data_IF_252382943459
#
_entry.id   IF_252382943459
#
_cell.length_a   1.000
_cell.length_b   1.000
_cell.length_c   1.000
_cell.angle_alpha   90.00
_cell.angle_beta   90.00
_cell.angle_gamma   90.00
#
_symmetry.space_group_name_H-M   'P 1'
#
loop_
_entity.id
_entity.type
_entity.pdbx_description
1 polymer ?
#
# COMPACT_ATOMS: atom_id res chain seq x y z
N UNK A 1 1.17 -7.01 -2.97
CA UNK A 1 0.87 -7.97 -4.35
C UNK A 1 0.66 -6.99 -5.76
N UNK A 2 1.16 -8.11 -6.88
CA UNK A 2 0.77 -7.30 -8.32
C UNK A 2 -0.15 -7.90 -8.53
N UNK A 3 -1.24 -7.57 -8.96
CA UNK A 3 -2.58 -8.43 -9.59
C UNK A 3 -2.01 -8.81 -11.20
N UNK A 4 -2.34 -10.31 -11.51
CA UNK A 4 -2.16 -11.22 -12.62
C UNK A 4 -3.46 -11.84 -13.56
N UNK A 5 -3.64 -10.09 -14.35
CA UNK A 5 -4.84 -10.20 -15.11
C UNK A 5 -4.59 -11.10 -16.28
N UNK A 6 -3.91 -11.11 -16.74
CA UNK A 6 -3.39 -12.36 -17.83
C UNK A 6 -3.28 -13.74 -17.34
N UNK A 7 -3.48 -13.80 -16.20
CA UNK A 7 -3.30 -15.37 -15.66
C UNK A 7 -5.08 -15.56 -16.09
N UNK A 8 -4.82 -17.26 -15.88
CA UNK A 8 -6.07 -18.00 -16.00
C UNK A 8 -7.51 -17.85 -14.60
N UNK A 9 -6.23 -17.73 -13.69
CA UNK A 9 -6.95 -17.17 -12.00
C UNK A 9 -7.70 -16.25 -11.75
N UNK A 10 -8.86 -16.03 -11.19
CA UNK A 10 -9.56 -14.97 -10.55
C UNK A 10 -8.78 -14.46 -9.34
N UNK A 11 -8.89 -12.96 -9.11
CA UNK A 11 -8.59 -12.46 -8.44
C UNK A 11 -8.54 -12.34 -7.00
N UNK A 12 -9.84 -13.21 -6.70
CA UNK A 12 -9.85 -14.26 -5.37
C UNK A 12 -9.00 -15.13 -5.06
N UNK A 13 -8.89 -16.19 -6.53
CA UNK A 13 -7.76 -17.09 -6.12
C UNK A 13 -6.10 -16.47 -5.98
N UNK A 14 -6.01 -15.63 -6.66
CA UNK A 14 -4.54 -15.04 -6.33
C UNK A 14 -4.70 -14.25 -5.02
N UNK A 15 -5.90 -14.13 -3.94
CA UNK A 15 -5.53 -13.59 -3.27
C UNK A 15 -5.33 -14.69 -2.07
N UNK A 16 -6.12 -15.44 -2.20
CA UNK A 16 -6.04 -17.06 -1.43
C UNK A 16 -4.39 -17.41 -1.27
N UNK A 17 -3.93 -17.62 -2.70
CA UNK A 17 -2.91 -18.37 -2.62
C UNK A 17 -1.52 -17.02 -2.01
N UNK A 18 -1.85 -16.21 -2.46
CA UNK A 18 -0.46 -15.06 -1.21
C UNK A 18 -1.09 -15.37 0.08
N UNK A 19 -2.44 -15.57 0.37
CA UNK A 19 -2.69 -15.39 2.14
C UNK A 19 -2.17 -16.58 2.46
N UNK A 20 -2.87 -17.88 2.22
CA UNK A 20 -2.54 -18.56 2.80
C UNK A 20 -1.27 -19.21 2.71
N UNK A 21 -0.13 -19.22 1.47
CA UNK A 21 1.24 -19.24 1.15
C UNK A 21 2.25 -18.39 2.71
N UNK A 22 1.92 -17.43 2.67
CA UNK A 22 1.94 -16.44 4.21
C UNK A 22 1.71 -17.10 5.40
N UNK A 23 0.52 -17.40 5.50
CA UNK A 23 -0.50 -17.93 6.44
C UNK A 23 0.60 -19.29 6.98
N UNK A 24 0.72 -20.07 6.18
CA UNK A 24 1.56 -21.28 5.84
C UNK A 24 3.21 -21.20 6.35
N UNK A 25 3.62 -20.23 6.12
CA UNK A 25 5.06 -18.76 6.56
C UNK A 25 5.38 -18.81 7.95
N UNK A 26 3.65 -19.00 8.64
CA UNK A 26 3.59 -18.53 10.19
C UNK A 26 3.43 -16.87 10.01
N UNK A 27 3.54 -16.22 9.08
CA UNK A 27 2.94 -14.73 9.10
C UNK A 27 1.43 -14.22 9.11
N UNK A 28 1.32 -13.73 9.89
CA UNK A 28 -0.16 -12.55 10.30
C UNK A 28 -0.18 -11.54 9.43
N UNK A 29 -1.21 -11.76 8.57
CA UNK A 29 -1.27 -10.81 7.24
C UNK A 29 -2.51 -10.08 8.19
N UNK A 30 -2.28 -8.68 8.04
CA UNK A 30 -3.67 -7.74 8.44
C UNK A 30 -4.18 -6.68 7.31
N UNK A 31 -2.83 -6.18 6.65
CA UNK A 31 -3.10 -5.65 5.18
C UNK A 31 -2.23 -6.20 4.10
N UNK A 32 -3.13 -5.91 2.93
CA UNK A 32 -2.17 -6.15 1.64
C UNK A 32 -2.77 -4.94 0.84
N UNK A 33 -1.55 -4.51 -0.26
CA UNK A 33 -1.34 -3.31 -1.12
C UNK A 33 -1.47 -4.24 -1.94
N UNK A 34 -2.69 -3.67 -3.05
CA UNK A 34 -2.71 -4.00 -4.83
C UNK A 34 -2.01 -2.86 -5.01
N UNK A 35 -1.20 -3.30 -6.02
CA UNK A 35 -0.15 -2.37 -7.14
C UNK A 35 -1.33 -2.44 -8.32
N UNK A 36 -1.97 -0.68 -8.30
CA UNK A 36 -2.71 -0.96 -9.56
C UNK A 36 -1.81 0.32 -10.51
N UNK A 37 -1.11 -0.49 -10.91
CA UNK A 37 -0.35 0.70 -11.98
C UNK A 37 0.24 0.38 -13.53
N UNK A 38 0.64 0.59 -14.10
CA UNK A 38 1.02 0.48 -15.55
C UNK A 38 -0.11 -0.17 -16.19
N UNK A 39 -0.80 0.75 -16.73
CA UNK A 39 -1.84 0.16 -17.68
C UNK A 39 -1.99 -0.83 -18.80
N UNK A 40 -0.73 -0.99 -19.00
CA UNK A 40 -0.67 -1.81 -20.27
C UNK A 40 -0.35 -3.46 -19.53
N UNK A 41 -0.18 -3.58 -18.34
CA UNK A 41 -0.92 -4.77 -17.89
C UNK A 41 -1.96 -5.34 -17.73
N UNK A 42 -3.45 -4.18 -17.89
CA UNK A 42 -4.43 -4.23 -17.38
C UNK A 42 -5.00 -4.50 -19.01
N UNK A 43 -6.50 -4.94 -18.95
CA UNK A 43 -6.94 -5.28 -19.69
C UNK A 43 -7.68 -3.60 -20.44
N UNK A 44 -8.40 -3.59 -21.79
CA UNK A 44 -9.09 -2.56 -21.60
C UNK A 44 -10.10 -2.40 -21.69
N UNK A 45 -10.93 -2.87 -20.75
CA UNK A 45 -12.37 -3.21 -20.20
C UNK A 45 -12.52 -2.67 -19.01
N UNK A 46 -12.55 -1.77 -18.11
CA UNK A 46 -12.43 -1.05 -17.02
C UNK A 46 -13.51 -1.97 -15.90
N UNK A 47 -14.76 -2.36 -16.90
CA UNK A 47 -15.37 -3.28 -15.91
C UNK A 47 -14.94 -4.26 -15.76
N UNK A 48 -14.23 -4.91 -16.60
CA UNK A 48 -13.72 -6.08 -16.40
C UNK A 48 -12.62 -6.10 -15.46
N UNK A 49 -11.90 -4.82 -15.08
CA UNK A 49 -10.45 -4.63 -14.32
C UNK A 49 -10.86 -4.18 -12.82
N UNK A 50 -12.08 -3.25 -12.61
CA UNK A 50 -13.01 -3.26 -11.38
C UNK A 50 -13.50 -4.85 -10.62
N UNK A 51 -13.99 -5.55 -11.20
CA UNK A 51 -14.16 -6.69 -11.44
C UNK A 51 -13.66 -7.79 -11.07
N UNK A 52 -12.41 -7.68 -11.74
CA UNK A 52 -11.18 -8.84 -10.89
C UNK A 52 -10.87 -7.62 -9.60
N UNK A 53 -10.73 -6.57 -9.38
CA UNK A 53 -10.03 -5.84 -7.92
C UNK A 53 -11.07 -5.98 -7.00
N UNK A 54 -12.43 -6.18 -7.10
CA UNK A 54 -13.53 -6.58 -6.14
C UNK A 54 -13.55 -8.14 -5.93
N UNK A 55 -13.49 -8.77 -6.73
CA UNK A 55 -13.05 -10.39 -6.38
C UNK A 55 -12.02 -10.49 -5.20
N UNK A 56 -11.21 -9.38 -5.84
CA UNK A 56 -9.63 -9.83 -4.55
C UNK A 56 -9.75 -8.93 -3.04
N UNK A 57 -11.05 -7.60 -3.36
CA UNK A 57 -11.12 -7.47 -2.05
C UNK A 57 -11.87 -8.25 -0.86
N UNK A 58 -13.40 -8.82 -1.96
CA UNK A 58 -13.78 -9.74 -1.16
C UNK A 58 -13.21 -10.50 -0.79
N UNK A 59 -12.26 -11.30 -1.44
CA UNK A 59 -11.57 -12.50 -0.28
C UNK A 59 -10.66 -11.67 0.34
N UNK A 60 -9.94 -10.86 0.24
CA UNK A 60 -9.09 -10.42 2.05
C UNK A 60 -10.12 -9.57 2.61
N UNK A 61 -11.62 -9.27 2.45
CA UNK A 61 -12.46 -9.14 3.59
C UNK A 61 -13.25 -10.38 3.90
N UNK A 62 -13.29 -11.48 3.41
CA UNK A 62 -13.71 -12.67 3.91
C UNK A 62 -12.21 -13.47 5.11
N UNK A 63 -11.00 -13.12 4.91
CA UNK A 63 -9.65 -13.01 5.59
C UNK A 63 -9.84 -12.10 6.64
N UNK A 64 -10.47 -10.94 6.88
CA UNK A 64 -10.53 -9.83 7.25
C UNK A 64 -8.95 -9.62 7.49
N UNK A 65 -8.64 -9.46 6.24
CA UNK A 65 -7.18 -8.17 5.68
C UNK A 65 -8.04 -7.27 5.30
N UNK A 66 -7.14 -6.07 5.53
CA UNK A 66 -7.49 -5.36 4.85
C UNK A 66 -6.74 -4.79 3.30
N UNK A 67 -7.21 -4.14 2.15
CA UNK A 67 -6.51 -3.79 1.03
C UNK A 67 -6.10 -2.04 1.44
N UNK A 68 -5.02 -1.81 0.65
CA UNK A 68 -4.62 -0.82 0.24
C UNK A 68 -4.25 -0.87 -1.00
N UNK A 69 -4.67 0.46 -1.69
CA UNK A 69 -4.24 0.47 -3.60
C UNK A 69 -3.14 1.45 -3.53
N UNK A 70 -1.99 0.76 -4.06
CA UNK A 70 -0.84 1.55 -4.80
C UNK A 70 -0.67 1.69 -6.45
N UNK A 71 -0.82 3.04 -6.18
CA UNK A 71 -0.94 3.57 -7.77
C UNK A 71 -1.12 5.01 -8.18
N UNK A 72 -1.39 6.06 -9.54
CA UNK A 72 -1.99 7.23 -9.14
C UNK A 72 -2.57 7.53 -9.81
N UNK A 73 -3.08 9.03 -10.18
CA UNK A 73 -4.23 9.18 -10.89
C UNK A 73 -4.16 8.54 -12.34
N UNK A 74 -3.52 8.95 -13.38
CA UNK A 74 -3.15 8.30 -14.83
C UNK A 74 -3.75 7.51 -14.77
N UNK A 75 -2.71 5.93 -14.06
CA UNK A 75 -3.10 4.73 -13.86
C UNK A 75 -4.34 4.51 -13.59
N UNK A 76 -5.05 5.10 -12.45
CA UNK A 76 -6.08 4.40 -11.97
C UNK A 76 -7.40 5.37 -12.97
N UNK A 77 -7.42 6.13 -13.57
CA UNK A 77 -8.31 6.52 -14.60
C UNK A 77 -8.13 5.60 -15.80
N UNK A 78 -6.95 5.58 -16.16
CA UNK A 78 -6.81 4.24 -17.45
C UNK A 78 -7.21 2.85 -16.82
N UNK A 79 -7.35 2.47 -15.61
CA UNK A 79 -7.56 0.95 -15.50
C UNK A 79 -8.88 1.04 -14.84
N UNK A 80 -9.84 1.81 -14.40
CA UNK A 80 -11.28 2.03 -13.79
C UNK A 80 -11.86 2.95 -14.30
N UNK A 81 -11.61 3.98 -15.19
CA UNK A 81 -12.56 4.85 -15.68
C UNK A 81 -12.72 6.06 -14.26
N UNK A 82 -11.85 6.05 -12.90
CA UNK A 82 -12.01 6.82 -11.94
C UNK A 82 -12.98 6.20 -10.70
N UNK A 83 -13.06 4.79 -10.77
CA UNK A 83 -13.76 4.45 -9.74
C UNK A 83 -13.53 4.40 -8.70
N UNK A 84 -14.48 4.86 -7.56
CA UNK A 84 -14.75 5.13 -6.16
C UNK A 84 -14.63 3.89 -5.27
N UNK A 85 -13.73 4.12 -4.36
CA UNK A 85 -14.02 3.07 -3.19
C UNK A 85 -13.64 3.93 -1.71
N UNK A 86 -14.57 3.53 -0.82
CA UNK A 86 -14.65 3.82 0.84
C UNK A 86 -14.18 3.06 1.26
N UNK A 87 -13.25 3.98 2.47
CA UNK A 87 -12.43 3.69 3.11
C UNK A 87 -11.37 2.83 3.06
N UNK A 88 -11.03 2.92 1.83
CA UNK A 88 -9.41 2.68 1.41
C UNK A 88 -8.23 2.99 1.99
N UNK A 89 -7.13 2.57 2.06
CA UNK A 89 -5.61 3.39 2.29
C UNK A 89 -5.13 3.37 0.51
N UNK A 90 -4.82 4.45 0.47
CA UNK A 90 -4.14 4.67 -0.95
C UNK A 90 -2.80 5.20 -1.07
N UNK A 91 -1.87 4.37 -1.38
CA UNK A 91 -0.63 4.97 -1.55
C UNK A 91 -0.03 5.52 -3.39
N UNK A 92 0.14 7.15 -3.28
CA UNK A 92 1.06 7.27 -4.24
C UNK A 92 1.83 6.76 -5.07
N UNK A 93 2.15 6.15 -6.24
CA UNK A 93 3.21 5.31 -7.07
C UNK A 93 3.45 6.53 -8.12
N UNK A 94 4.54 7.42 -8.45
CA UNK A 94 5.07 8.15 -9.48
C UNK A 94 4.47 7.81 -11.13
N UNK A 95 4.03 9.38 -11.72
CA UNK A 95 5.05 10.58 -11.76
C UNK A 95 4.40 11.43 -12.32
N UNK A 96 4.56 12.78 -12.53
CA UNK A 96 4.13 13.85 -12.92
C UNK A 96 2.62 14.40 -12.03
N UNK A 97 2.45 14.81 -11.11
CA UNK A 97 0.98 15.48 -10.77
C UNK A 97 1.80 16.95 -11.02
N UNK A 98 0.69 17.40 -11.82
CA UNK A 98 1.08 19.10 -11.79
C UNK A 98 0.39 19.66 -10.12
N UNK A 99 1.50 20.36 -9.51
CA UNK A 99 1.36 21.00 -8.23
C UNK A 99 -0.43 21.02 -7.88
N UNK A 100 -1.11 21.48 -8.79
CA UNK A 100 -2.27 22.21 -8.56
C UNK A 100 -3.37 20.98 -8.13
N UNK A 101 -3.06 19.69 -8.82
CA UNK A 101 -3.98 18.63 -8.28
C UNK A 101 -4.10 18.19 -7.14
N UNK A 102 -2.32 18.11 -6.54
CA UNK A 102 -1.97 17.23 -5.27
C UNK A 102 -3.34 17.69 -3.98
N UNK A 103 -3.06 19.18 -3.67
CA UNK A 103 -3.63 19.69 -2.83
C UNK A 103 -5.51 19.58 -3.27
N UNK A 104 -5.79 19.57 -4.32
CA UNK A 104 -7.29 19.23 -4.45
C UNK A 104 -7.67 18.06 -4.11
N UNK A 105 -6.98 17.25 -4.99
CA UNK A 105 -7.02 15.30 -4.46
C UNK A 105 -7.07 15.39 -3.21
N UNK A 106 -5.90 15.68 -2.20
CA UNK A 106 -6.28 15.16 -0.96
C UNK A 106 -7.03 15.79 -0.21
N UNK A 107 -7.52 16.69 -0.61
CA UNK A 107 -8.97 17.60 0.39
C UNK A 107 -10.13 16.21 -0.48
N UNK A 108 -10.14 16.59 -1.58
CA UNK A 108 -11.51 15.44 -1.90
C UNK A 108 -11.51 14.05 -1.40
N UNK A 109 -10.35 13.15 -1.23
CA UNK A 109 -10.27 12.45 -0.93
C UNK A 109 -10.37 12.23 0.77
N UNK A 110 -9.87 12.99 1.35
CA UNK A 110 -10.31 13.20 2.83
C UNK A 110 -12.09 13.52 3.35
N UNK A 111 -12.68 13.99 2.02
CA UNK A 111 -14.05 13.96 1.89
C UNK A 111 -14.40 12.58 2.07
N UNK A 112 -14.04 11.55 1.55
CA UNK A 112 -14.62 10.48 1.37
C UNK A 112 -13.76 9.30 2.73
N UNK A 113 -13.01 9.98 3.24
CA UNK A 113 -12.92 8.97 4.83
C UNK A 113 -11.27 8.09 3.92
N UNK A 114 -11.01 8.68 3.11
CA UNK A 114 -9.62 7.81 1.80
C UNK A 114 -8.17 8.17 2.85
N UNK A 115 -7.52 7.31 3.49
CA UNK A 115 -6.46 7.89 4.17
C UNK A 115 -5.53 7.66 3.51
N UNK A 116 -4.92 9.22 3.03
CA UNK A 116 -3.87 9.17 1.69
C UNK A 116 -2.57 9.10 2.35
N UNK A 117 -1.47 8.41 1.53
CA UNK A 117 -0.14 8.36 1.73
C UNK A 117 1.05 8.67 0.49
N UNK A 118 1.66 9.26 0.75
CA UNK A 118 2.65 9.37 -0.26
C UNK A 118 3.94 8.20 -0.09
N UNK A 119 4.45 7.65 -1.00
CA UNK A 119 5.47 6.89 -1.17
C UNK A 119 6.56 7.81 -2.00
N UNK A 120 7.61 8.05 -1.17
CA UNK A 120 9.07 9.39 -1.89
C UNK A 120 10.01 9.06 -0.77
N UNK A 121 10.92 10.24 -0.91
CA UNK A 121 12.10 10.42 -0.05
C UNK A 121 11.83 12.19 -0.43
N UNK A 122 12.71 12.81 0.60
CA UNK A 122 12.82 14.36 -0.22
C UNK A 122 13.31 14.65 -0.85
N UNK A 123 14.10 14.18 -1.70
CA UNK A 123 15.09 14.38 -3.14
C UNK A 123 13.85 14.46 -3.83
N UNK A 124 13.16 13.10 -4.08
CA UNK A 124 12.06 12.29 -5.07
C UNK A 124 10.83 14.03 -4.93
N UNK A 125 10.43 14.25 -4.06
CA UNK A 125 9.65 14.87 -3.18
C UNK A 125 9.76 16.24 -3.95
N UNK A 126 11.01 17.09 -3.25
CA UNK A 126 11.28 18.52 -3.92
C UNK A 126 11.29 18.12 -5.43
N UNK A 127 11.72 17.28 -6.12
CA UNK A 127 11.85 17.75 -7.79
C UNK A 127 10.40 17.24 -8.19
N UNK A 128 9.76 16.61 -7.08
CA UNK A 128 7.82 16.51 -8.19
C UNK A 128 7.23 17.41 -7.76
N UNK A 129 7.26 18.16 -6.34
CA UNK A 129 6.18 18.95 -5.98
C UNK A 129 6.84 20.28 -5.45
N UNK A 130 8.21 20.66 -6.33
CA UNK A 130 9.11 21.96 -6.17
C UNK A 130 9.02 22.37 -4.66
N UNK A 131 9.12 21.21 -3.50
CA UNK A 131 8.81 21.88 -2.23
C UNK A 131 7.52 21.94 -1.53
N UNK A 132 6.47 21.91 -2.12
CA UNK A 132 5.20 21.56 -1.90
C UNK A 132 4.90 21.23 -0.20
N UNK A 133 4.39 21.94 0.61
CA UNK A 133 3.88 21.31 2.06
C UNK A 133 2.83 20.27 1.94
N UNK A 134 2.29 19.31 2.65
CA UNK A 134 0.93 18.75 2.64
C UNK A 134 0.46 18.45 4.17
N UNK A 135 -0.50 18.41 4.59
CA UNK A 135 -1.28 18.12 5.96
C UNK A 135 -2.29 16.77 6.08
N UNK A 136 -1.80 16.10 6.65
CA UNK A 136 -2.73 15.06 6.87
C UNK A 136 -2.19 13.54 6.25
N UNK A 137 -1.73 13.66 5.60
CA UNK A 137 -1.16 12.44 4.94
C UNK A 137 0.07 11.21 5.86
N UNK A 138 -0.03 10.11 5.06
CA UNK A 138 0.91 9.20 5.81
C UNK A 138 2.01 9.01 4.73
N UNK A 139 2.97 8.94 5.36
CA UNK A 139 4.59 8.74 4.58
C UNK A 139 4.67 7.54 4.57
N UNK A 140 5.55 6.65 3.44
CA UNK A 140 5.71 5.66 3.54
C UNK A 140 7.37 5.91 2.68
N UNK A 141 8.44 6.07 3.65
CA UNK A 141 9.39 6.43 3.17
C UNK A 141 10.46 5.56 2.76
N UNK A 142 11.26 5.71 1.64
CA UNK A 142 12.03 5.01 0.59
C UNK A 142 13.70 5.48 0.59
N UNK A 143 14.67 4.56 1.18
CA UNK A 143 15.61 4.79 0.90
C UNK A 143 16.73 3.53 0.81
N UNK A 144 17.14 3.21 -0.25
CA UNK A 144 17.75 1.92 -0.92
C UNK A 144 18.72 2.65 -1.70
N UNK A 145 20.08 1.34 -1.14
CA UNK A 145 21.39 1.85 -2.28
C UNK A 145 21.09 1.14 -3.47
N UNK A 146 20.05 -0.23 -3.75
CA UNK A 146 20.50 -0.96 -4.94
C UNK A 146 18.76 -2.09 -4.76
N UNK A 147 18.99 -2.68 -5.96
CA UNK A 147 18.08 -4.16 -5.54
C UNK A 147 18.91 -5.36 -5.03
N UNK A 148 17.92 -6.05 -4.63
CA UNK A 148 18.56 -7.12 -3.65
C UNK A 148 19.21 -7.24 -2.63
N UNK A 149 20.04 -7.96 -1.83
CA UNK A 149 20.34 -8.03 -0.37
C UNK A 149 21.54 -6.75 -0.38
N UNK A 150 22.56 -7.11 -1.13
CA UNK A 150 23.41 -5.56 -0.63
C UNK A 150 22.72 -4.10 -1.27
N UNK A 151 21.80 -3.81 -1.48
CA UNK A 151 20.85 -2.94 -1.41
C UNK A 151 20.11 -2.18 -0.44
N UNK A 152 20.74 -2.86 0.67
CA UNK A 152 19.62 -2.81 1.44
C UNK A 152 20.39 -1.74 2.63
N UNK A 153 19.20 -0.75 2.66
CA UNK A 153 20.13 0.45 3.72
C UNK A 153 19.09 -0.34 5.17
N UNK A 154 19.33 0.04 6.67
CA UNK A 154 19.17 -0.18 8.10
C UNK A 154 17.73 -0.19 8.25
N UNK A 155 17.30 -1.15 8.66
CA UNK A 155 15.61 -1.30 8.97
C UNK A 155 15.43 -0.51 10.37
N UNK A 156 15.48 0.85 10.10
CA UNK A 156 14.70 1.47 11.15
C UNK A 156 14.75 3.40 10.72
N UNK A 157 14.41 4.48 10.57
CA UNK A 157 14.25 5.65 10.55
C UNK A 157 15.60 6.40 10.66
N UNK A 158 16.58 6.46 11.15
CA UNK A 158 17.83 7.07 11.92
C UNK A 158 17.86 7.88 10.59
N UNK A 159 17.83 7.47 9.21
CA UNK A 159 18.28 8.10 8.05
C UNK A 159 17.16 8.95 7.52
N UNK A 160 15.81 9.04 8.48
CA UNK A 160 15.21 10.10 7.98
C UNK A 160 15.03 11.31 7.97
N UNK A 161 14.89 12.52 7.48
CA UNK A 161 14.72 13.67 7.24
C UNK A 161 13.56 14.62 7.37
N UNK A 162 13.57 15.08 8.09
CA UNK A 162 11.56 16.34 8.05
C UNK A 162 11.66 16.84 6.41
N UNK A 163 10.13 16.83 6.16
CA UNK A 163 10.39 17.21 4.62
C UNK A 163 8.55 17.66 4.59
N UNK A 164 8.42 18.83 4.18
CA UNK A 164 6.88 18.92 3.52
C UNK A 164 5.43 18.60 5.02
N UNK A 165 6.39 19.19 5.63
CA UNK A 165 5.40 19.03 7.09
C UNK A 165 5.24 17.57 7.76
N UNK A 166 5.86 16.25 7.24
CA UNK A 166 6.54 15.02 7.72
C UNK A 166 7.36 14.94 8.70
N UNK A 167 7.47 14.78 9.83
CA UNK A 167 7.87 15.14 11.12
C UNK A 167 8.24 13.25 11.21
N UNK A 168 7.58 12.66 11.07
CA UNK A 168 8.47 11.08 11.41
C UNK A 168 7.31 10.24 9.58
N UNK A 169 7.58 9.21 9.38
CA UNK A 169 7.44 8.44 8.30
C UNK A 169 6.69 7.17 9.11
N UNK A 170 5.49 6.84 8.63
CA UNK A 170 4.53 5.81 8.86
C UNK A 170 5.23 4.56 8.94
N UNK A 171 6.03 4.44 7.41
CA UNK A 171 6.64 2.78 6.98
C UNK A 171 7.92 3.41 6.47
N UNK A 172 8.84 2.64 6.25
CA UNK A 172 10.07 2.71 5.66
C UNK A 172 10.29 1.60 4.55
N UNK A 173 10.20 1.62 3.24
CA UNK A 173 11.42 0.84 2.18
C UNK A 173 12.99 1.10 2.45
N UNK A 174 13.20 -0.18 3.15
CA UNK A 174 14.86 -0.40 3.39
C UNK A 174 15.02 -1.54 2.57
N UNK A 175 14.49 -2.36 1.71
CA UNK A 175 14.94 -3.29 0.62
C UNK A 175 14.13 -3.36 -0.37
N UNK A 176 14.92 -3.77 -1.87
CA UNK A 176 13.76 -4.06 -2.77
C UNK A 176 14.34 -5.06 -3.67
N UNK A 177 13.67 -5.44 -4.65
CA UNK A 177 13.63 -7.12 -5.46
C UNK A 177 14.27 -8.23 -4.59
N UNK A 178 13.81 -8.21 -3.38
CA UNK A 178 14.60 -9.59 -2.35
C UNK A 178 13.87 -10.30 -2.61
N UNK A 179 14.69 -11.49 -2.68
CA UNK A 179 14.09 -12.95 -2.89
C UNK A 179 13.95 -13.61 -1.66
N UNK A 180 12.29 -13.80 -1.00
CA UNK A 180 12.22 -15.20 0.36
C UNK A 180 10.98 -15.90 -0.57
N UNK A 181 11.80 -17.05 -0.21
CA UNK A 181 10.70 -18.39 -0.44
C UNK A 181 9.98 -18.26 -2.07
N UNK A 182 11.22 -17.74 -3.07
CA UNK A 182 11.28 -18.25 -4.19
C UNK A 182 10.17 -16.70 -4.60
N UNK A 183 9.46 -16.10 -4.02
CA UNK A 183 9.25 -14.47 -4.10
C UNK A 183 9.85 -13.72 -4.36
N UNK A 184 9.70 -12.46 -5.40
CA UNK A 184 10.89 -11.51 -5.28
C UNK A 184 9.81 -10.43 -4.46
N UNK A 185 10.42 -9.67 -3.56
CA UNK A 185 9.27 -9.13 -2.32
C UNK A 185 10.16 -7.71 -1.83
N UNK A 186 9.54 -6.59 -1.59
CA UNK A 186 10.28 -5.63 -1.27
C UNK A 186 10.13 -6.06 0.52
N UNK A 187 11.11 -4.81 1.45
CA UNK A 187 11.22 -5.20 2.37
C UNK A 187 11.25 -3.81 3.33
N UNK A 188 9.70 -3.88 4.42
CA UNK A 188 9.31 -2.49 4.94
C UNK A 188 9.65 -2.95 6.38
N UNK A 189 10.26 -1.92 6.86
CA UNK A 189 9.88 -1.57 8.76
C UNK A 189 8.76 -0.38 8.78
N UNK A 190 8.14 -0.78 9.87
CA UNK A 190 7.25 0.74 10.35
C UNK A 190 7.05 0.20 12.19
N UNK A 191 6.62 1.41 12.96
CA UNK A 191 6.62 1.21 14.22
C UNK A 191 4.90 0.80 14.65
N UNK A 192 5.57 -0.53 15.30
CA UNK A 192 3.94 -0.90 15.76
C UNK A 192 3.73 0.26 17.66
N UNK A 193 2.71 1.12 16.92
CA UNK A 193 1.98 1.84 18.37
C UNK A 193 1.62 0.79 19.04
N UNK A 194 2.71 0.67 20.50
CA UNK A 194 2.14 -0.16 21.22
C UNK A 194 0.95 0.82 21.93
N UNK A 195 -0.14 0.64 21.59
CA UNK A 195 -1.37 0.52 22.29
C UNK A 195 -1.76 0.08 23.37
N UNK A 196 -2.04 0.21 24.41
CA UNK A 196 -2.14 -0.51 25.48
C UNK A 196 -3.17 -1.67 25.85
N UNK A 197 -4.22 -1.60 24.71
CA UNK A 197 -5.17 -2.47 24.72
C UNK A 197 -4.40 -3.82 23.99
N UNK A 198 -3.52 -3.53 22.40
CA UNK A 198 -2.57 -4.46 21.73
C UNK A 198 -1.61 -5.46 23.34
N UNK A 199 -1.29 -5.18 23.87
CA UNK A 199 -0.26 -5.76 24.76
C UNK A 199 -0.87 -6.63 25.28
N UNK A 200 -2.35 -6.23 26.06
CA UNK A 200 -2.87 -7.08 26.82
C UNK A 200 -3.13 -9.31 25.63
N UNK A 201 -3.52 -8.76 24.27
CA UNK A 201 -3.36 -9.82 23.48
C UNK A 201 -2.33 -10.50 22.41
N UNK A 202 -1.19 -9.89 23.45
CA UNK A 202 0.18 -9.96 22.78
C UNK A 202 0.98 -10.48 23.91
N UNK A 203 0.46 -10.29 25.35
CA UNK A 203 0.71 -11.32 26.18
C UNK A 203 0.17 -12.87 26.11
N UNK A 204 -0.33 -12.56 25.56
CA UNK A 204 -1.03 -14.23 25.48
C UNK A 204 0.07 -14.87 24.44
N UNK A 205 0.36 -14.58 23.20
CA UNK A 205 1.07 -15.08 22.05
C UNK A 205 2.23 -14.50 22.18
N UNK A 206 2.86 -15.39 23.21
CA UNK A 206 4.41 -15.45 23.15
C UNK A 206 4.22 -17.17 21.78
N UNK A 207 4.33 -16.76 20.85
CA UNK A 207 4.29 -17.25 19.51
C UNK A 207 5.25 -16.34 18.08
N UNK A 208 6.05 -17.22 17.95
CA UNK A 208 6.97 -17.36 16.76
C UNK A 208 6.38 -16.73 15.56
N UNK A 209 5.21 -16.29 15.38
CA UNK A 209 4.09 -15.37 14.62
C UNK A 209 4.23 -14.10 14.27
N UNK A 210 5.07 -13.49 13.21
CA UNK A 210 5.29 -12.58 12.30
C UNK A 210 3.91 -11.58 12.21
N UNK A 211 3.42 -10.64 12.76
CA UNK A 211 2.46 -9.76 12.09
C UNK A 211 2.94 -8.62 11.30
N UNK A 212 2.29 -9.15 10.36
CA UNK A 212 2.67 -7.75 8.99
C UNK A 212 1.24 -7.05 8.51
N UNK A 213 1.60 -5.59 8.81
CA UNK A 213 0.44 -4.53 8.13
C UNK A 213 -0.30 -3.62 8.77
N UNK A 214 0.13 -4.06 10.40
CA UNK A 214 -1.31 -3.03 11.27
C UNK A 214 -1.07 -1.73 11.04
N UNK A 215 -1.84 -1.40 9.80
CA UNK A 215 -1.82 0.24 9.81
C UNK A 215 -3.23 0.94 9.89
N UNK A 216 -3.78 1.76 10.71
CA UNK A 216 -4.61 2.45 10.89
C UNK A 216 -5.98 1.78 11.93
N UNK A 217 -6.95 2.59 12.78
CA UNK A 217 -7.93 1.63 13.32
C UNK A 217 -9.34 1.90 12.76
N UNK A 218 -9.53 2.05 11.11
CA UNK A 218 -10.45 1.83 10.86
C UNK A 218 -11.09 0.84 9.93
N UNK A 219 -12.38 0.36 10.29
CA UNK A 219 -12.46 -1.14 9.28
C UNK A 219 -12.80 -0.36 7.99
N UNK A 220 -12.16 -1.08 7.12
CA UNK A 220 -12.39 -1.14 5.15
C UNK A 220 -13.93 -1.68 5.41
N UNK A 221 -14.91 -0.97 4.97
CA UNK A 221 -16.40 -1.26 5.03
C UNK A 221 -16.95 -1.69 3.21
N UNK A 222 -16.22 -1.16 2.28
CA UNK A 222 -17.14 -1.59 1.16
C UNK A 222 -15.87 -1.64 -0.41
N UNK A 223 -17.20 -1.79 -1.42
CA UNK A 223 -15.98 -2.17 -2.43
C UNK A 223 -15.94 -1.17 -3.80
N UNK A 224 -15.26 -1.29 -4.53
CA UNK A 224 -15.38 -0.28 -5.75
C UNK A 224 -16.61 -0.22 -6.23
N UNK A 225 -16.99 0.99 -6.71
CA UNK A 225 -18.17 1.34 -7.33
C UNK A 225 -17.64 1.84 -8.43
N UNK A 226 -18.32 2.08 -9.54
CA UNK A 226 -18.27 2.97 -10.75
C UNK A 226 -18.85 4.23 -10.40
N UNK A 227 -18.34 5.52 -11.11
CA UNK A 227 -18.54 6.40 -10.85
C UNK A 227 -19.81 7.09 -12.33
#
# INVERSE_FOLDING_TARGET
MTPLLRSSKKGSQQFRELYEGLKNGKINVKTVWLQVTSPINWGSNSNENIYFLNDIISMAKYYSVRIGFYTNVYDWNQITKGATVDGAMLWYQKLSLHLCQLTAITRLLQYYSVRIGFYTNVYDWNQITKGATVDGAMLWYWNINGGGPSGETPANFNDFRPFAKFTKPTMKQFGQMEQVCGVTVNRDVYLLEKSNHILADLKEKQSDELIVGNLGTNKFTELLSTA
#
